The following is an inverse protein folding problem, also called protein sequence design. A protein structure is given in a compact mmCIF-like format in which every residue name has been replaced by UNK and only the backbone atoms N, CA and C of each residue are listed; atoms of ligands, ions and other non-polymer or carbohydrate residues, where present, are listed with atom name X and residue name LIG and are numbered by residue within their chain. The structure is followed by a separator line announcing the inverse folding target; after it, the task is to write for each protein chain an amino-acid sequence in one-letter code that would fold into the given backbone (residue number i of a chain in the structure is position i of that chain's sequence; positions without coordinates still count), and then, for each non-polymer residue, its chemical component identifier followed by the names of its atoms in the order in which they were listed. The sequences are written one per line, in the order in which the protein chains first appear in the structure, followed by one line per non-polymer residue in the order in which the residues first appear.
data_IF_428246369682
#
_entry.id   IF_428246369682
#
_cell.length_a   1.000
_cell.length_b   1.000
_cell.length_c   1.000
_cell.angle_alpha   90.00
_cell.angle_beta   90.00
_cell.angle_gamma   90.00
#
_symmetry.space_group_name_H-M   'P 1'
#
loop_
_entity.id
_entity.type
_entity.pdbx_description
1 polymer ?
#
# COMPACT_ATOMS: atom_id res chain seq x y z
N UNK A 1 13.04 1.35 -16.37
CA UNK A 1 14.09 0.45 -16.89
C UNK A 1 13.79 -0.83 -18.04
N UNK A 2 14.41 -1.04 -18.90
CA UNK A 2 14.53 -2.66 -19.30
C UNK A 2 15.93 -3.10 -18.93
N UNK A 3 15.78 -3.97 -17.98
CA UNK A 3 16.85 -4.57 -17.20
C UNK A 3 17.71 -5.42 -18.33
N UNK A 4 18.65 -5.36 -18.78
CA UNK A 4 19.50 -6.44 -19.58
C UNK A 4 19.42 -7.41 -18.98
N UNK A 5 19.76 -8.85 -20.46
CA UNK A 5 19.88 -10.25 -19.38
C UNK A 5 21.09 -10.28 -18.56
N UNK A 6 22.25 -9.41 -18.58
CA UNK A 6 22.99 -9.66 -17.74
C UNK A 6 23.63 -8.66 -17.32
N UNK A 7 23.20 -8.32 -15.95
CA UNK A 7 23.64 -6.83 -15.06
C UNK A 7 24.96 -6.92 -14.77
N UNK A 8 26.14 -7.79 -15.12
CA UNK A 8 27.49 -7.89 -15.52
C UNK A 8 27.92 -6.15 -16.75
N UNK A 9 26.54 -6.29 -17.32
CA UNK A 9 27.04 -5.29 -18.89
C UNK A 9 26.86 -3.94 -18.37
N UNK A 10 26.50 -3.84 -16.60
CA UNK A 10 26.47 -2.18 -16.47
C UNK A 10 27.52 -1.92 -15.74
N UNK A 11 28.53 -1.08 -16.02
CA UNK A 11 29.13 -0.25 -15.55
C UNK A 11 29.08 1.20 -15.27
N UNK A 12 30.37 2.15 -15.11
CA UNK A 12 30.31 3.36 -14.56
C UNK A 12 29.50 4.53 -16.12
N UNK A 13 30.25 3.79 -17.24
CA UNK A 13 29.44 4.09 -18.22
C UNK A 13 28.70 4.35 -19.06
N UNK A 14 27.95 2.64 -18.61
CA UNK A 14 26.96 2.44 -19.58
C UNK A 14 25.55 1.48 -18.43
N UNK A 15 25.00 2.77 -18.01
CA UNK A 15 23.78 2.76 -17.37
C UNK A 15 22.40 2.59 -17.86
N UNK A 16 21.60 1.88 -17.06
CA UNK A 16 20.19 1.83 -16.90
C UNK A 16 19.64 3.41 -18.15
N UNK A 17 18.71 3.18 -19.42
CA UNK A 17 18.19 4.22 -19.72
C UNK A 17 17.13 3.92 -18.55
N UNK A 18 16.79 4.97 -18.49
CA UNK A 18 15.86 5.54 -17.37
C UNK A 18 14.84 6.03 -18.43
N UNK A 19 13.13 5.60 -18.38
CA UNK A 19 11.96 6.09 -19.50
C UNK A 19 11.50 7.02 -18.42
N UNK A 20 10.83 8.05 -17.93
CA UNK A 20 10.20 8.71 -17.44
C UNK A 20 8.72 8.85 -17.89
N UNK A 21 7.57 7.94 -16.86
CA UNK A 21 6.34 7.55 -17.62
C UNK A 21 5.34 8.56 -16.74
N UNK A 22 5.56 9.53 -15.91
CA UNK A 22 4.69 9.94 -15.62
C UNK A 22 5.80 11.84 -14.53
N UNK A 23 5.18 12.72 -15.15
CA UNK A 23 5.69 14.14 -13.95
C UNK A 23 4.52 14.78 -13.64
N UNK A 24 4.66 15.77 -12.65
CA UNK A 24 3.89 16.14 -11.93
C UNK A 24 3.25 15.84 -10.82
N UNK A 25 4.40 14.61 -10.10
CA UNK A 25 3.44 14.35 -8.31
C UNK A 25 4.49 14.66 -7.84
N UNK A 26 3.62 15.52 -7.51
CA UNK A 26 4.57 16.37 -6.28
C UNK A 26 4.14 15.88 -4.70
N UNK A 27 5.64 15.27 -4.37
CA UNK A 27 5.68 14.88 -2.78
C UNK A 27 5.35 13.10 -3.02
N UNK A 28 5.96 12.57 -4.41
CA UNK A 28 5.44 11.17 -4.47
C UNK A 28 6.36 10.61 -3.34
N UNK A 29 5.48 9.55 -2.90
CA UNK A 29 5.75 8.59 -1.60
C UNK A 29 5.20 7.35 -1.72
N UNK A 30 4.26 7.17 -1.97
CA UNK A 30 3.90 5.66 -1.83
C UNK A 30 3.98 5.08 -3.03
N UNK A 31 4.20 3.57 -2.58
CA UNK A 31 4.37 2.38 -3.92
C UNK A 31 3.77 1.39 -3.21
N UNK A 32 2.80 0.68 -4.32
CA UNK A 32 2.29 -0.50 -3.55
C UNK A 32 2.12 -1.59 -5.03
N UNK A 33 3.05 -2.56 -5.26
CA UNK A 33 3.33 -3.85 -6.37
C UNK A 33 1.56 -4.51 -6.23
N UNK A 34 0.92 -4.76 -7.05
CA UNK A 34 -0.47 -5.62 -7.17
C UNK A 34 -0.82 -6.08 -8.18
N UNK A 35 -1.16 -7.06 -8.38
CA UNK A 35 -2.19 -7.95 -9.31
C UNK A 35 -3.65 -7.76 -9.56
N UNK A 36 -3.88 -7.10 -10.69
CA UNK A 36 -5.20 -6.86 -11.13
C UNK A 36 -5.55 -7.58 -12.70
N UNK A 37 -6.59 -8.38 -12.38
CA UNK A 37 -7.16 -9.40 -13.59
C UNK A 37 -5.50 -9.94 -14.01
N UNK A 38 -5.05 -10.37 -13.44
CA UNK A 38 -3.84 -11.12 -13.49
C UNK A 38 -2.36 -10.54 -14.00
N UNK A 39 -2.71 -8.87 -14.21
CA UNK A 39 -1.70 -8.23 -14.80
C UNK A 39 -0.79 -7.34 -13.80
N UNK A 40 0.52 -7.72 -13.28
CA UNK A 40 1.42 -6.68 -12.21
C UNK A 40 1.22 -5.34 -12.28
N UNK A 41 0.95 -4.67 -11.51
CA UNK A 41 0.74 -3.21 -12.09
C UNK A 41 1.14 -2.81 -10.92
N UNK A 42 1.51 -1.34 -10.77
CA UNK A 42 2.12 -0.39 -9.77
C UNK A 42 0.87 0.70 -9.38
N UNK A 43 1.37 0.77 -8.15
CA UNK A 43 0.57 1.88 -7.30
C UNK A 43 0.84 3.12 -6.73
N UNK A 44 0.79 4.07 -7.28
CA UNK A 44 1.71 5.28 -7.23
C UNK A 44 0.69 6.27 -6.34
N UNK A 45 1.46 6.95 -5.33
CA UNK A 45 0.62 7.93 -4.44
C UNK A 45 0.91 9.15 -4.64
N UNK A 46 0.57 10.09 -4.52
CA UNK A 46 1.15 11.85 -4.69
C UNK A 46 -0.01 12.47 -4.10
N UNK A 47 0.26 13.78 -3.55
CA UNK A 47 -0.34 15.28 -3.39
C UNK A 47 -1.62 15.52 -4.90
N UNK A 48 -1.27 14.97 -6.11
CA UNK A 48 -2.58 15.05 -6.86
C UNK A 48 -3.23 13.69 -7.09
N UNK A 49 -3.07 13.01 -6.21
CA UNK A 49 -3.72 11.51 -5.72
C UNK A 49 -3.17 10.21 -5.99
N UNK A 50 -4.03 8.82 -6.25
CA UNK A 50 -3.66 7.80 -6.83
C UNK A 50 -3.64 7.46 -7.98
N UNK A 51 -2.81 6.49 -8.36
CA UNK A 51 -2.70 6.63 -9.73
C UNK A 51 -1.93 4.93 -9.95
N UNK A 52 -2.88 4.51 -10.75
CA UNK A 52 -2.58 3.17 -11.69
C UNK A 52 -1.61 2.77 -12.92
N UNK A 53 -0.40 2.63 -12.55
CA UNK A 53 0.45 2.33 -13.25
C UNK A 53 0.33 0.52 -13.99
N UNK A 54 -0.42 0.79 -15.26
CA UNK A 54 -0.23 -0.75 -16.02
C UNK A 54 0.80 -1.12 -16.75
N UNK A 55 1.36 -1.55 -17.00
CA UNK A 55 2.69 -2.19 -18.04
C UNK A 55 2.38 -2.67 -19.24
N UNK A 56 2.49 -2.10 -20.23
CA UNK A 56 1.88 -2.43 -21.35
C UNK A 56 2.47 -4.12 -22.02
N UNK A 57 1.76 -5.02 -22.51
CA UNK A 57 2.13 -6.14 -23.08
C UNK A 57 3.70 -6.35 -23.82
N UNK A 58 3.98 -5.26 -24.51
CA UNK A 58 5.15 -5.33 -25.26
C UNK A 58 5.74 -4.04 -24.60
N UNK A 59 7.53 -4.03 -24.86
CA UNK A 59 7.87 -3.20 -24.42
C UNK A 59 8.62 -1.88 -25.19
N UNK A 60 7.82 -2.30 -26.32
CA UNK A 60 7.91 -0.83 -27.27
C UNK A 60 6.18 0.01 -27.25
N UNK A 61 5.19 -0.24 -26.33
CA UNK A 61 4.25 0.29 -26.06
C UNK A 61 4.33 1.59 -24.78
N UNK A 62 3.53 2.41 -24.50
CA UNK A 62 3.67 2.95 -23.42
C UNK A 62 2.63 2.74 -22.21
N UNK A 63 3.32 2.68 -21.16
CA UNK A 63 2.09 2.11 -19.86
C UNK A 63 0.68 2.95 -20.20
N UNK A 64 0.09 2.14 -19.65
CA UNK A 64 -1.05 2.60 -19.34
C UNK A 64 -1.33 3.25 -18.07
N UNK A 65 -1.57 4.93 -17.48
CA UNK A 65 -1.75 5.57 -16.40
C UNK A 65 -3.07 5.88 -16.26
N UNK A 66 -3.58 5.24 -15.08
CA UNK A 66 -5.28 5.62 -14.66
C UNK A 66 -4.95 6.29 -13.44
N UNK A 67 -5.77 7.46 -13.11
CA UNK A 67 -5.74 8.22 -11.58
C UNK A 67 -6.70 7.48 -11.58
N UNK A 68 -7.05 6.89 -10.38
CA UNK A 68 -7.85 6.44 -9.55
C UNK A 68 -8.30 6.82 -8.76
N UNK A 69 -8.35 8.13 -7.99
CA UNK A 69 -8.75 8.85 -7.11
C UNK A 69 -7.94 10.20 -7.01
N UNK A 70 -8.27 11.44 -6.93
CA UNK A 70 -7.93 12.83 -6.94
C UNK A 70 -7.79 13.57 -5.56
N UNK A 71 -7.43 12.46 -4.55
CA UNK A 71 -7.03 13.22 -3.05
C UNK A 71 -5.79 12.92 -2.53
N UNK A 72 -5.36 13.78 -1.94
CA UNK A 72 -3.50 13.68 -1.90
C UNK A 72 -3.92 12.33 -0.70
N UNK A 73 -2.54 11.71 -1.16
CA UNK A 73 -2.44 10.59 -0.75
C UNK A 73 -0.58 10.04 -0.27
N UNK A 74 -0.32 9.98 0.97
CA UNK A 74 1.24 9.19 1.29
C UNK A 74 1.38 8.17 0.64
N UNK A 75 0.60 6.94 0.75
CA UNK A 75 0.25 6.15 0.59
C UNK A 75 -0.74 5.29 0.29
N UNK A 76 -0.64 4.10 -0.02
CA UNK A 76 -2.14 3.47 -0.61
C UNK A 76 -1.80 1.90 -0.72
N UNK A 77 -3.19 1.00 -1.21
CA UNK A 77 -3.10 -0.42 -1.31
C UNK A 77 -4.49 -0.59 -1.55
N UNK A 78 -4.62 -1.53 -2.51
CA UNK A 78 -5.78 -2.11 -3.21
C UNK A 78 -5.97 -3.68 -2.69
N UNK A 79 -7.08 -3.69 -2.20
CA UNK A 79 -7.58 -5.27 -2.92
C UNK A 79 -8.97 -5.89 -2.72
N UNK A 80 -9.70 -6.46 -2.98
CA UNK A 80 -10.74 -6.93 -2.72
C UNK A 80 -10.59 -7.49 -1.30
N UNK A 81 -11.10 -6.04 -0.52
CA UNK A 81 -11.35 -6.50 1.19
C UNK A 81 -12.55 -7.32 1.28
N UNK A 82 -13.58 -7.04 1.60
CA UNK A 82 -14.71 -7.89 1.26
C UNK A 82 -15.27 -8.95 1.03
N UNK A 83 -14.83 -9.49 -0.44
CA UNK A 83 -14.88 -10.01 -1.25
C UNK A 83 -16.14 -10.32 -2.18
N UNK A 84 -16.12 -9.48 -2.46
CA UNK A 84 -17.78 -8.70 -2.95
C UNK A 84 -16.91 -8.75 -4.48
N UNK A 85 -15.88 -8.70 -5.15
CA UNK A 85 -15.82 -8.87 -6.32
C UNK A 85 -15.25 -7.84 -6.95
N UNK A 86 -15.23 -6.90 -6.52
CA UNK A 86 -14.79 -5.13 -6.21
C UNK A 86 -12.95 -4.93 -5.51
N UNK A 87 -12.42 -3.89 -5.76
CA UNK A 87 -10.94 -3.69 -5.48
C UNK A 87 -11.26 -2.28 -4.49
N UNK A 88 -10.91 -2.32 -3.21
CA UNK A 88 -11.32 -1.27 -2.10
C UNK A 88 -9.72 -0.44 -1.91
N UNK A 89 -9.82 0.63 -1.95
CA UNK A 89 -8.65 1.25 -1.79
C UNK A 89 -8.90 1.80 -0.25
N UNK A 90 -7.25 1.42 0.52
CA UNK A 90 -7.07 1.70 1.73
C UNK A 90 -5.76 2.89 1.14
N UNK A 91 -6.12 3.85 2.15
CA UNK A 91 -5.54 5.25 2.27
C UNK A 91 -5.04 5.94 3.11
N UNK A 92 -3.79 5.93 3.34
CA UNK A 92 -3.10 7.35 4.50
C UNK A 92 -3.04 8.54 3.52
N UNK A 93 -4.55 9.32 4.10
CA UNK A 93 -4.69 10.85 3.44
C UNK A 93 -3.66 11.46 4.01
N UNK A 94 -3.42 12.46 2.62
CA UNK A 94 -2.17 13.45 2.83
C UNK A 94 -1.24 12.78 3.23
N UNK A 95 0.22 13.78 2.80
CA UNK A 95 1.55 13.44 2.84
C UNK A 95 1.84 13.61 4.34
N UNK A 96 2.27 11.91 5.14
CA UNK A 96 2.93 11.95 6.70
C UNK A 96 1.28 12.21 7.36
N UNK A 97 0.15 12.06 6.70
CA UNK A 97 -0.77 12.36 7.11
C UNK A 97 -1.55 11.65 8.60
N UNK A 98 -2.98 12.01 9.03
CA UNK A 98 -3.35 11.74 10.18
C UNK A 98 -4.61 10.92 10.18
N UNK A 99 -4.95 10.43 8.64
CA UNK A 99 -6.21 10.13 8.24
C UNK A 99 -6.14 8.28 8.07
N UNK A 100 -6.53 7.29 8.33
CA UNK A 100 -6.45 6.32 7.69
C UNK A 100 -8.34 6.51 7.13
N UNK A 101 -8.13 6.12 5.77
CA UNK A 101 -9.84 5.79 4.94
C UNK A 101 -9.56 4.67 4.09
N UNK A 102 -11.24 4.06 3.96
CA UNK A 102 -11.03 2.96 3.16
C UNK A 102 -11.81 3.52 1.98
N UNK A 103 -11.92 3.66 0.74
CA UNK A 103 -12.69 3.83 -0.58
C UNK A 103 -13.07 2.80 -1.43
N UNK A 104 -14.40 3.02 -1.85
CA UNK A 104 -15.08 1.55 -2.96
C UNK A 104 -15.31 2.28 -3.91
N UNK A 105 -15.63 1.76 -5.21
CA UNK A 105 -16.37 1.89 -6.29
C UNK A 105 -17.59 1.63 -6.17
N UNK A 106 -18.31 3.06 -6.72
CA UNK A 106 -19.95 3.20 -6.56
C UNK A 106 -20.30 2.51 -7.89
N UNK A 107 -21.35 2.64 -8.36
CA UNK A 107 -22.20 2.37 -9.53
C UNK A 107 -21.73 3.14 -10.53
N UNK A 108 -21.34 3.94 -10.47
CA UNK A 108 -20.76 5.35 -11.73
C UNK A 108 -18.78 4.76 -11.72
N UNK A 109 -18.39 4.01 -11.62
CA UNK A 109 -17.22 3.51 -11.62
C UNK A 109 -16.29 4.15 -10.94
N UNK A 110 -16.57 5.23 -9.70
CA UNK A 110 -15.49 6.20 -9.36
C UNK A 110 -15.46 5.63 -7.69
N UNK A 111 -14.50 6.26 -7.07
CA UNK A 111 -14.27 5.16 -6.01
C UNK A 111 -14.21 6.78 -4.66
N UNK A 112 -15.57 6.16 -4.03
CA UNK A 112 -16.20 7.62 -2.82
C UNK A 112 -15.69 6.71 -1.45
N UNK A 113 -15.52 7.43 -0.78
CA UNK A 113 -15.07 7.25 0.70
C UNK A 113 -16.31 6.29 1.23
N UNK A 114 -15.58 5.40 2.15
CA UNK A 114 -16.63 4.71 2.48
C UNK A 114 -16.49 4.43 4.51
N UNK A 115 -15.39 4.69 4.51
CA UNK A 115 -15.28 4.47 5.92
C UNK A 115 -13.76 5.12 6.20
N UNK A 116 -13.70 6.04 7.10
CA UNK A 116 -12.63 6.36 7.91
C UNK A 116 -12.47 6.38 9.44
N UNK A 117 -11.02 5.84 9.70
CA UNK A 117 -10.82 5.46 11.64
C UNK A 117 -11.30 6.57 12.04
N UNK A 118 -11.77 6.00 13.01
CA UNK A 118 -12.98 6.99 14.05
C UNK A 118 -11.34 8.16 15.23
N UNK A 119 -10.15 7.59 15.13
CA UNK A 119 -9.69 8.72 15.22
C UNK A 119 -8.47 8.84 14.23
N UNK A 120 -7.32 10.41 15.17
CA UNK A 120 -6.20 10.71 14.22
C UNK A 120 -5.28 10.01 14.78
N UNK A 121 -4.41 9.27 13.81
CA UNK A 121 -3.23 9.02 13.83
C UNK A 121 -2.20 9.10 13.25
N UNK A 122 -1.48 10.15 14.62
CA UNK A 122 -0.35 11.10 13.87
C UNK A 122 1.03 10.29 13.21
N UNK A 123 1.25 10.53 11.96
CA UNK A 123 2.18 10.43 10.83
C UNK A 123 1.91 9.48 11.00
N UNK A 124 0.93 8.66 10.19
CA UNK A 124 0.55 7.52 9.66
C UNK A 124 1.55 7.45 8.09
N UNK A 125 2.21 6.05 8.33
CA UNK A 125 3.22 6.14 7.50
C UNK A 125 3.69 4.54 6.84
N UNK A 126 3.03 3.40 7.17
CA UNK A 126 2.87 2.10 6.64
C UNK A 126 1.99 1.36 6.72
N UNK A 127 1.76 0.68 5.76
CA UNK A 127 0.35 0.45 4.81
C UNK A 127 0.55 -0.89 4.52
N UNK A 128 -0.04 -2.01 4.53
CA UNK A 128 0.07 -3.03 3.65
C UNK A 128 -1.57 -3.53 3.99
N UNK A 129 -1.75 -4.52 2.46
CA UNK A 129 -3.25 -5.32 2.28
C UNK A 129 -2.54 -6.53 1.74
N UNK A 130 -3.65 -7.37 2.45
CA UNK A 130 -3.39 -9.18 2.15
C UNK A 130 -4.47 -9.83 3.01
N UNK A 131 -4.08 -11.34 3.00
CA UNK A 131 -4.29 -12.25 3.43
C UNK A 131 -3.97 -12.28 4.94
N UNK A 132 -4.25 -12.26 6.27
CA UNK A 132 -3.99 -12.24 7.09
C UNK A 132 -4.41 -13.12 8.66
N UNK A 133 -4.32 -14.09 8.85
CA UNK A 133 -4.83 -15.60 9.60
C UNK A 133 -6.42 -15.64 8.71
N UNK A 134 -5.94 -16.20 7.55
CA UNK A 134 -7.31 -16.00 6.77
C UNK A 134 -8.38 -15.14 6.13
N UNK A 135 -7.90 -14.10 6.75
CA UNK A 135 -8.66 -12.99 6.51
C UNK A 135 -8.21 -11.93 5.50
N UNK A 136 -9.06 -11.21 4.70
CA UNK A 136 -8.37 -9.96 4.32
C UNK A 136 -8.12 -8.68 5.35
N UNK A 137 -6.96 -7.92 5.51
CA UNK A 137 -6.62 -7.43 6.47
C UNK A 137 -5.91 -5.77 5.82
N UNK A 138 -6.38 -4.82 5.96
CA UNK A 138 -5.21 -3.61 6.08
C UNK A 138 -4.58 -3.68 7.42
N UNK A 139 -2.94 -3.52 6.89
CA UNK A 139 -2.67 -3.39 8.26
C UNK A 139 -1.77 -2.20 8.19
N UNK A 140 -1.67 -1.39 9.08
CA UNK A 140 -1.47 0.16 9.45
C UNK A 140 -0.73 0.65 10.45
N UNK A 141 0.18 1.42 10.19
CA UNK A 141 1.38 1.73 11.58
C UNK A 141 1.60 3.71 10.96
N UNK A 142 1.71 3.80 12.51
CA UNK A 142 1.74 5.12 12.91
C UNK A 142 2.66 5.93 13.51
N UNK A 143 3.52 6.88 13.24
CA UNK A 143 4.80 6.94 13.96
C UNK A 143 5.37 7.92 14.94
N UNK A 144 3.82 8.59 15.44
CA UNK A 144 3.75 9.15 16.07
C UNK A 144 2.21 9.53 17.13
N UNK A 145 2.33 9.99 18.48
CA UNK A 145 1.19 9.94 19.74
C UNK A 145 1.63 8.80 19.86
N UNK A 146 0.22 8.04 20.16
CA UNK A 146 0.18 6.71 19.92
C UNK A 146 1.18 5.31 19.58
N UNK A 147 1.67 5.26 18.26
CA UNK A 147 2.29 4.42 17.66
C UNK A 147 1.84 3.19 17.64
N UNK A 148 0.43 2.95 17.46
CA UNK A 148 -0.27 2.17 16.93
C UNK A 148 0.03 1.34 15.89
N UNK A 149 0.22 -0.02 16.03
CA UNK A 149 0.29 -1.10 14.77
C UNK A 149 -1.75 -1.81 14.49
N UNK A 150 -2.25 -0.96 13.42
CA UNK A 150 -3.53 -1.55 13.45
C UNK A 150 -4.13 -2.62 12.27
N UNK A 151 -4.47 -3.56 12.78
CA UNK A 151 -4.78 -4.68 11.28
C UNK A 151 -6.77 -4.03 11.18
N UNK A 152 -7.56 -3.72 10.35
CA UNK A 152 -8.64 -3.28 9.77
C UNK A 152 -8.97 -4.63 8.88
N UNK A 153 -10.48 -5.27 9.64
CA UNK A 153 -10.82 -6.00 8.57
C UNK A 153 -12.65 -5.95 8.20
N UNK A 154 -13.25 -6.41 7.60
CA UNK A 154 -14.31 -6.31 7.05
C UNK A 154 -14.92 -7.58 8.10
N UNK A 155 -15.83 -7.81 8.54
CA UNK A 155 -16.76 -8.55 8.86
C UNK A 155 -18.26 -8.28 9.71
N UNK A 156 -19.23 -9.41 9.45
CA UNK A 156 -20.89 -9.01 9.46
C UNK A 156 -21.18 -7.63 8.98
N UNK A 157 -20.77 -7.19 7.96
CA UNK A 157 -20.85 -5.93 7.42
C UNK A 157 -20.37 -5.00 7.90
N UNK A 158 -19.52 -4.67 8.52
CA UNK A 158 -19.04 -3.65 9.41
C UNK A 158 -17.24 -3.79 9.33
N UNK A 159 -16.44 -2.61 9.01
CA UNK A 159 -14.85 -2.18 9.31
C UNK A 159 -14.76 -2.40 10.72
N UNK A 160 -13.81 -3.59 10.81
CA UNK A 160 -13.42 -4.05 12.38
C UNK A 160 -12.14 -3.67 12.36
N UNK A 161 -11.99 -3.25 13.73
CA UNK A 161 -10.27 -2.90 14.17
C UNK A 161 -9.34 -3.48 15.14
N UNK A 162 -8.05 -3.72 14.70
CA UNK A 162 -7.79 -4.68 16.19
C UNK A 162 -6.12 -3.89 16.23
N UNK A 163 -5.71 -3.83 17.43
CA UNK A 163 -4.81 -3.48 17.66
C UNK A 163 -3.46 -4.69 17.51
N UNK A 164 -2.67 -4.32 16.76
CA UNK A 164 -1.44 -5.36 16.60
C UNK A 164 -0.17 -5.50 17.57
N UNK A 165 -0.02 -3.77 17.85
CA UNK A 165 1.08 -3.70 18.67
C UNK A 165 0.94 -1.77 18.91
N UNK A 166 1.18 -1.67 20.30
CA UNK A 166 1.20 0.35 20.70
C UNK A 166 2.43 0.80 21.12
N UNK A 167 2.81 1.84 21.31
CA UNK A 167 3.91 2.49 21.33
C UNK A 167 4.99 1.94 20.83
N UNK A 168 5.23 1.21 20.20
CA UNK A 168 6.29 1.16 18.71
C UNK A 168 6.20 1.92 17.46
N UNK A 169 5.09 1.65 16.69
CA UNK A 169 4.74 2.15 15.45
C UNK A 169 5.95 2.18 14.58
N UNK A 170 5.28 1.23 13.21
CA UNK A 170 5.81 0.75 12.42
C UNK A 170 5.96 1.90 10.96
N UNK A 171 7.33 2.18 10.75
CA UNK A 171 7.81 2.69 9.46
C UNK A 171 7.46 1.90 8.30
N UNK A 172 7.71 0.87 8.65
CA UNK A 172 7.57 -0.12 7.14
C UNK A 172 6.89 -1.53 7.80
N UNK A 173 6.25 -2.25 7.17
CA UNK A 173 5.14 -3.49 7.06
C UNK A 173 5.77 -4.48 5.88
N UNK A 174 6.25 -5.31 6.46
CA UNK A 174 6.25 -6.80 5.49
C UNK A 174 5.30 -8.05 6.22
N UNK A 175 4.77 -8.64 5.17
CA UNK A 175 4.32 -10.01 5.53
C UNK A 175 5.25 -10.99 4.80
N UNK A 176 4.76 -12.15 5.31
CA UNK A 176 4.91 -13.72 4.21
C UNK A 176 4.76 -14.78 5.46
N UNK A 177 4.13 -15.67 4.84
CA UNK A 177 3.78 -16.76 5.25
C UNK A 177 5.37 -18.19 5.74
N UNK A 178 5.79 -18.34 6.73
CA UNK A 178 6.90 -19.10 7.41
C UNK A 178 6.37 -20.59 6.49
N UNK A 179 7.61 -21.32 6.35
CA UNK A 179 7.45 -22.84 6.09
C UNK A 179 6.38 -23.64 6.55
N UNK A 180 6.29 -23.50 8.13
CA UNK A 180 4.76 -24.03 8.92
C UNK A 180 3.83 -23.54 8.46
N UNK A 181 3.33 -22.64 7.57
CA UNK A 181 1.84 -21.89 7.36
C UNK A 181 1.70 -20.81 8.08
N UNK A 182 2.58 -20.11 8.96
CA UNK A 182 1.85 -19.57 9.89
C UNK A 182 2.25 -17.85 9.27
N UNK A 183 1.43 -17.26 9.08
CA UNK A 183 1.49 -16.03 8.85
C UNK A 183 2.54 -15.07 9.66
N UNK A 184 3.41 -14.16 9.14
CA UNK A 184 4.31 -13.35 10.26
C UNK A 184 4.56 -11.93 9.63
N UNK A 185 4.28 -11.04 10.45
CA UNK A 185 4.72 -9.64 10.20
C UNK A 185 5.36 -8.91 10.74
N UNK A 186 6.56 -8.60 9.98
CA UNK A 186 7.89 -7.63 10.40
C UNK A 186 7.94 -6.26 10.62
N UNK A 187 8.10 -5.47 11.45
CA UNK A 187 7.73 -4.45 11.15
C UNK A 187 9.04 -3.52 11.91
N UNK A 188 9.02 -2.71 10.84
CA UNK A 188 10.46 -1.44 11.12
C UNK A 188 10.27 -0.68 12.25
N UNK A 189 10.53 -0.52 13.47
CA UNK A 189 9.97 0.63 14.47
C UNK A 189 10.61 1.46 14.64
N UNK A 190 11.01 2.64 13.95
CA UNK A 190 11.94 3.29 13.47
C UNK A 190 12.23 4.49 14.76
N UNK A 191 10.98 4.67 15.69
CA UNK A 191 11.24 5.43 16.76
C UNK A 191 12.19 5.15 18.11
N UNK A 192 11.83 3.08 18.25
CA UNK A 192 12.32 3.01 19.29
C UNK A 192 13.42 1.80 18.74
N UNK A 193 14.33 1.82 17.18
CA UNK A 193 15.45 1.43 16.81
C UNK A 193 15.68 0.12 17.00
N UNK A 194 14.33 -0.33 16.95
CA UNK A 194 14.01 -1.60 16.55
C UNK A 194 13.40 -2.36 15.20
N UNK A 195 13.53 -4.08 14.85
CA UNK A 195 12.58 -4.80 14.37
C UNK A 195 12.05 -5.42 14.93
N UNK A 196 10.53 -5.90 15.13
CA UNK A 196 9.79 -6.70 15.87
C UNK A 196 9.14 -7.62 14.73
N UNK A 197 8.99 -8.53 15.02
CA UNK A 197 8.55 -9.99 14.12
C UNK A 197 7.05 -10.26 15.03
N UNK A 198 5.92 -10.60 14.33
CA UNK A 198 5.27 -10.54 15.45
C UNK A 198 4.01 -11.96 14.47
N UNK A 199 4.24 -13.04 14.52
CA UNK A 199 3.87 -14.70 14.35
C UNK A 199 2.29 -14.88 14.83
N UNK A 200 1.54 -15.12 13.94
CA UNK A 200 -0.07 -15.45 14.36
C UNK A 200 0.07 -17.12 14.13
N UNK A 201 -0.70 -17.39 15.08
CA UNK A 201 -1.35 -18.95 15.39
C UNK A 201 -2.59 -19.00 14.39
#
# INVERSE_FOLDING_TARGET
AVLPENLDDFDENNQLKLVKLKDGMLKNHGYCATTIDGVECALVTCDEGVFLFTPPESPVEQWEIKQLLDVPASDAVICDFDSDGKLELGIIEKFHGDVLSIYRINDQGKYEKCWEYPEKLEMLHAIWAGTLCGKKRFVVGNRRGNRKTIAVSWEAGEYQTEIIEENTGAANILHFMNKEGKDIIVAANREINEVAMFIFE
#
